data_IF_258287425444
#
_entry.id   IF_258287425444
#
_cell.length_a   1.000
_cell.length_b   1.000
_cell.length_c   1.000
_cell.angle_alpha   90.00
_cell.angle_beta   90.00
_cell.angle_gamma   90.00
#
_symmetry.space_group_name_H-M   'P 1'
#
loop_
_entity.id
_entity.type
_entity.pdbx_description
1 polymer ?
#
# COMPACT_ATOMS: atom_id res chain seq x y z
N UNK A 1 -2.33 34.06 26.53
CA UNK A 1 -2.10 33.19 26.02
C UNK A 1 -3.60 32.47 25.22
N UNK A 2 -3.33 32.93 24.00
CA UNK A 2 -4.68 32.71 23.03
C UNK A 2 -4.35 31.10 22.52
N UNK A 3 -5.67 30.17 22.81
CA UNK A 3 -5.71 29.05 22.52
C UNK A 3 -5.74 29.20 20.50
N UNK A 4 -4.88 28.60 20.10
CA UNK A 4 -5.27 28.76 18.36
C UNK A 4 -6.88 27.93 18.70
N UNK A 5 -7.74 28.74 17.86
CA UNK A 5 -9.26 27.83 17.42
C UNK A 5 -8.68 26.77 17.07
N UNK A 6 -9.20 25.78 17.45
CA UNK A 6 -9.19 24.07 16.77
C UNK A 6 -10.03 24.06 15.78
N UNK A 7 -9.31 23.65 14.19
CA UNK A 7 -10.20 23.91 13.34
C UNK A 7 -11.52 23.18 13.75
N UNK A 8 -12.32 23.23 12.87
CA UNK A 8 -13.91 22.44 13.23
C UNK A 8 -13.76 21.64 12.54
N UNK A 9 -14.53 20.18 13.05
CA UNK A 9 -14.79 19.03 12.62
C UNK A 9 -14.58 18.99 11.16
N UNK A 10 -14.28 17.89 9.98
CA UNK A 10 -13.85 17.58 9.02
C UNK A 10 -15.13 17.76 8.32
N UNK A 11 -15.34 18.42 7.14
CA UNK A 11 -16.58 18.67 6.77
C UNK A 11 -17.02 17.74 5.21
N UNK A 12 -18.24 17.26 5.35
CA UNK A 12 -17.52 16.51 3.71
C UNK A 12 -18.21 17.68 2.78
N UNK A 13 -17.09 18.16 1.55
CA UNK A 13 -17.62 19.01 0.71
C UNK A 13 -18.55 18.64 -0.26
N UNK A 14 -19.02 19.71 -1.07
CA UNK A 14 -19.57 19.55 -2.34
C UNK A 14 -19.34 18.63 -2.65
N UNK A 15 -19.50 17.47 -3.46
CA UNK A 15 -19.40 16.89 -4.58
C UNK A 15 -19.34 17.75 -6.28
N UNK A 16 -18.27 17.42 -6.78
CA UNK A 16 -18.30 17.18 -7.99
C UNK A 16 -19.37 17.03 -8.66
N UNK A 17 -19.63 17.96 -9.92
CA UNK A 17 -21.12 17.35 -10.84
C UNK A 17 -21.05 16.18 -11.45
N UNK A 18 -21.85 15.09 -11.56
CA UNK A 18 -21.78 13.66 -12.03
C UNK A 18 -21.23 12.71 -10.75
N UNK A 19 -20.28 13.24 -10.20
CA UNK A 19 -19.26 12.37 -8.88
C UNK A 19 -20.58 11.98 -8.14
N UNK A 20 -20.06 10.84 -7.21
CA UNK A 20 -20.69 9.92 -6.29
C UNK A 20 -19.75 9.03 -5.78
N UNK A 21 -19.88 8.90 -4.44
CA UNK A 21 -19.38 8.80 -3.30
C UNK A 21 -19.90 6.80 -2.64
N UNK A 22 -19.35 5.99 -2.52
CA UNK A 22 -19.66 4.97 -1.97
C UNK A 22 -18.79 4.44 -0.91
N UNK A 23 -19.25 3.60 0.30
CA UNK A 23 -18.89 2.78 0.83
C UNK A 23 -18.98 1.71 0.92
N UNK A 24 -18.05 0.34 0.20
CA UNK A 24 -17.78 -0.89 0.15
C UNK A 24 -17.72 -1.85 1.67
N UNK A 25 -18.43 -2.22 2.42
CA UNK A 25 -18.38 -3.32 3.37
C UNK A 25 -18.37 -4.51 3.43
N UNK A 26 -18.39 -5.03 2.19
CA UNK A 26 -18.84 -6.65 2.04
C UNK A 26 -17.40 -6.99 0.96
N UNK A 27 -17.20 -8.41 1.50
CA UNK A 27 -16.39 -8.61 0.80
C UNK A 27 -16.40 -9.52 -0.77
N UNK A 28 -17.95 -9.74 -0.99
CA UNK A 28 -18.63 -10.21 -1.90
C UNK A 28 -18.26 -9.12 -3.09
N UNK A 29 -18.91 -7.65 -2.65
CA UNK A 29 -18.88 -6.98 -3.57
C UNK A 29 -17.42 -6.17 -3.91
N UNK A 30 -16.40 -6.37 -2.71
CA UNK A 30 -15.01 -6.02 -2.91
C UNK A 30 -14.56 -7.16 -4.28
N UNK A 31 -14.76 -8.26 -3.99
CA UNK A 31 -14.17 -9.50 -4.95
C UNK A 31 -14.43 -8.70 -6.30
N UNK A 32 -16.34 -8.43 -6.81
CA UNK A 32 -16.80 -8.15 -7.86
C UNK A 32 -16.15 -6.67 -8.27
N UNK A 33 -15.60 -5.95 -7.56
CA UNK A 33 -14.60 -4.56 -8.15
C UNK A 33 -13.40 -5.02 -9.13
N UNK A 34 -13.30 -6.31 -8.90
CA UNK A 34 -11.72 -6.23 -9.69
C UNK A 34 -11.79 -6.18 -11.04
N UNK A 35 -12.86 -6.10 -11.99
CA UNK A 35 -12.32 -5.55 -13.43
C UNK A 35 -12.42 -4.31 -13.74
N UNK A 36 -13.14 -3.51 -12.36
CA UNK A 36 -12.81 -1.90 -12.59
C UNK A 36 -11.51 -1.11 -11.76
N UNK A 37 -11.69 -2.16 -10.39
CA UNK A 37 -10.61 -1.63 -9.81
C UNK A 37 -8.93 -1.89 -10.85
N UNK A 38 -9.06 -2.98 -11.90
CA UNK A 38 -7.91 -3.31 -12.83
C UNK A 38 -7.53 -2.04 -13.88
N UNK A 39 -8.27 -1.58 -14.13
CA UNK A 39 -8.97 -0.36 -15.10
C UNK A 39 -8.03 1.05 -14.63
N UNK A 40 -9.20 1.56 -13.01
CA UNK A 40 -8.18 2.57 -12.31
C UNK A 40 -6.90 2.62 -12.21
N UNK A 41 -6.63 1.33 -11.62
CA UNK A 41 -5.21 0.74 -10.91
C UNK A 41 -4.00 1.03 -12.23
N UNK A 42 -4.71 1.03 -13.64
CA UNK A 42 -3.73 0.68 -14.75
C UNK A 42 -3.75 2.46 -15.22
N UNK A 43 -4.53 3.55 -14.44
CA UNK A 43 -4.55 4.46 -14.87
C UNK A 43 -3.98 5.76 -13.91
N UNK A 44 -3.33 4.81 -12.83
CA UNK A 44 -2.61 5.65 -11.52
C UNK A 44 -1.16 5.36 -11.89
N UNK A 45 -0.44 6.16 -11.98
CA UNK A 45 1.38 6.13 -11.98
C UNK A 45 1.68 5.92 -10.80
N UNK A 46 1.26 6.79 -9.97
CA UNK A 46 2.19 6.40 -8.70
C UNK A 46 1.66 4.78 -7.84
N UNK A 47 0.75 4.22 -8.30
CA UNK A 47 0.13 3.00 -7.91
C UNK A 47 1.55 1.57 -7.71
N UNK A 48 1.71 1.32 -6.21
CA UNK A 48 2.63 0.41 -6.27
C UNK A 48 1.34 -1.17 -6.47
N UNK A 49 2.36 -1.91 -6.38
CA UNK A 49 1.87 -3.63 -6.39
C UNK A 49 0.20 -3.98 -5.26
N UNK A 50 0.90 -2.85 -4.24
CA UNK A 50 -0.01 -3.38 -2.52
C UNK A 50 -1.41 -2.12 -2.96
N UNK A 51 -1.41 -1.39 -3.73
CA UNK A 51 -2.67 -1.16 -4.22
C UNK A 51 -3.79 -2.04 -5.37
N UNK A 52 -2.89 -3.00 -5.90
CA UNK A 52 -3.56 -4.35 -7.03
C UNK A 52 -4.72 -4.64 -6.17
N UNK A 53 -5.95 -5.06 -6.65
CA UNK A 53 -7.05 -5.50 -6.11
C UNK A 53 -6.81 -7.22 -5.63
N UNK A 54 -5.75 -7.61 -6.47
CA UNK A 54 -5.44 -9.15 -6.23
C UNK A 54 -4.49 -8.93 -4.47
N UNK A 55 -3.54 -8.05 -4.84
CA UNK A 55 -3.01 -8.04 -3.59
C UNK A 55 -4.14 -7.69 -2.19
N UNK A 56 -4.79 -6.76 -2.23
CA UNK A 56 -5.60 -5.98 -1.24
C UNK A 56 -6.99 -7.41 -1.01
N UNK A 57 -7.68 -7.86 -2.26
CA UNK A 57 -8.74 -9.11 -1.81
C UNK A 57 -7.65 -10.19 -1.17
N UNK A 58 -6.42 -10.18 -1.46
CA UNK A 58 -5.97 -11.82 -0.81
C UNK A 58 -5.27 -11.37 0.58
N UNK A 59 -4.93 -10.03 0.69
CA UNK A 59 -4.57 -10.11 2.20
C UNK A 59 -5.90 -9.87 3.03
N UNK A 60 -6.72 -9.35 2.36
CA UNK A 60 -8.20 -9.50 3.04
C UNK A 60 -8.79 -10.75 3.49
N UNK A 61 -8.87 -11.65 2.88
CA UNK A 61 -9.09 -12.90 3.39
C UNK A 61 -8.40 -13.75 4.15
N UNK A 62 -6.80 -13.53 4.30
CA UNK A 62 -5.84 -13.91 4.97
C UNK A 62 -5.72 -12.95 6.43
N UNK A 63 -5.88 -11.92 6.34
CA UNK A 63 -5.41 -11.06 7.62
C UNK A 63 -6.87 -9.94 7.93
N UNK A 64 -7.56 -9.93 7.17
CA UNK A 64 -8.94 -9.27 7.66
C UNK A 64 -10.03 -9.94 8.76
N UNK A 65 -10.77 -8.92 8.87
CA UNK A 65 -11.78 -9.38 10.07
C UNK A 65 -12.97 -8.69 9.79
N UNK A 66 -13.85 -9.89 9.67
CA UNK A 66 -15.39 -9.48 9.43
C UNK A 66 -15.85 -8.17 9.67
N UNK A 67 -16.97 -7.54 9.16
CA UNK A 67 -17.32 -6.11 10.07
C UNK A 67 -16.15 -4.83 9.65
N UNK A 68 -14.68 -4.86 9.46
CA UNK A 68 -13.95 -4.15 9.52
C UNK A 68 -13.34 -3.38 7.82
N UNK A 69 -14.01 -3.87 6.74
CA UNK A 69 -13.99 -3.79 5.63
C UNK A 69 -14.45 -2.48 5.37
N UNK A 70 -13.77 -1.16 5.04
CA UNK A 70 -14.06 0.02 4.73
C UNK A 70 -13.30 0.80 3.04
N UNK A 71 -13.94 0.41 2.23
CA UNK A 71 -13.35 0.26 0.55
C UNK A 71 -14.47 1.94 0.04
N UNK A 72 -13.75 3.21 0.37
CA UNK A 72 -14.57 4.37 0.21
C UNK A 72 -14.02 4.31 -1.70
N UNK A 73 -15.08 4.59 -2.61
CA UNK A 73 -14.73 4.50 -3.32
C UNK A 73 -15.48 6.07 -4.46
N UNK A 74 -15.01 6.48 -5.25
CA UNK A 74 -15.30 7.40 -6.16
C UNK A 74 -15.90 7.44 -7.47
N UNK A 75 -16.70 7.54 -7.75
CA UNK A 75 -17.48 7.39 -9.46
C UNK A 75 -17.73 8.25 -10.23
N UNK A 76 -17.22 8.54 -11.31
CA UNK A 76 -18.30 9.63 -12.43
C UNK A 76 -19.01 8.87 -13.16
N UNK A 77 -20.37 8.92 -13.00
CA UNK A 77 -21.19 8.16 -13.45
C UNK A 77 -21.74 7.14 -13.26
N UNK A 78 -20.61 6.07 -14.07
CA UNK A 78 -20.59 4.83 -13.69
C UNK A 78 -19.10 4.11 -13.80
N UNK A 79 -18.16 4.97 -13.71
CA UNK A 79 -16.85 4.45 -14.00
C UNK A 79 -16.11 5.17 -12.58
N UNK A 80 -15.17 3.52 -12.07
CA UNK A 80 -14.44 4.03 -11.29
C UNK A 80 -13.48 5.45 -10.92
N UNK A 81 -13.21 6.12 -10.49
CA UNK A 81 -11.97 7.12 -11.11
C UNK A 81 -11.56 7.36 -9.22
N UNK A 82 -11.50 6.60 -8.40
CA UNK A 82 -10.64 7.05 -7.28
C UNK A 82 -11.10 5.90 -6.26
N UNK A 83 -10.47 4.96 -5.46
CA UNK A 83 -10.78 4.38 -4.39
C UNK A 83 -9.67 4.50 -2.99
N UNK A 84 -10.35 4.61 -2.09
CA UNK A 84 -9.26 4.08 -0.77
C UNK A 84 -9.72 2.90 0.10
N UNK A 85 -8.22 2.06 0.00
CA UNK A 85 -8.77 0.58 0.29
C UNK A 85 -8.37 0.60 1.39
N UNK A 86 -9.34 0.64 2.71
CA UNK A 86 -9.37 1.26 4.33
C UNK A 86 -10.10 -0.39 4.98
N UNK A 87 -9.68 -0.33 6.15
CA UNK A 87 -9.97 -1.26 7.44
C UNK A 87 -10.06 -0.44 8.26
N UNK A 88 -11.46 -0.88 9.47
CA UNK A 88 -11.54 -0.02 10.45
C UNK A 88 -10.80 -0.55 11.71
N UNK A 89 -10.23 0.21 12.84
CA UNK A 89 -9.56 -0.49 14.22
C UNK A 89 -9.95 0.36 15.12
N UNK A 90 -10.16 0.07 16.13
CA UNK A 90 -10.87 0.32 17.65
C UNK A 90 -9.80 1.08 18.40
N UNK A 91 -8.48 0.43 18.41
CA UNK A 91 -7.46 1.06 19.38
C UNK A 91 -6.74 0.90 18.97
N UNK A 92 -5.81 2.26 18.99
CA UNK A 92 -6.31 2.88 20.69
C UNK A 92 -7.53 3.44 20.74
N UNK A 93 -7.84 4.23 19.39
CA UNK A 93 -8.85 4.94 18.93
C UNK A 93 -9.64 4.57 17.85
N UNK A 94 -11.44 4.55 17.77
CA UNK A 94 -11.60 4.45 16.36
C UNK A 94 -10.75 5.10 15.30
N UNK A 95 -10.54 4.29 14.27
CA UNK A 95 -9.45 4.36 12.96
C UNK A 95 -9.55 3.67 11.39
N UNK A 96 -9.61 4.38 10.57
CA UNK A 96 -9.63 3.90 9.35
C UNK A 96 -8.05 4.09 9.07
N UNK A 97 -7.70 2.52 9.01
CA UNK A 97 -5.91 1.91 7.99
C UNK A 97 -6.05 1.70 6.89
N UNK A 98 -4.78 2.05 6.12
CA UNK A 98 -4.74 1.11 4.94
C UNK A 98 -4.69 -0.30 5.01
N UNK A 99 -5.74 -0.68 4.29
CA UNK A 99 -5.98 -2.56 3.96
C UNK A 99 -4.60 -3.07 3.31
N UNK A 100 -3.97 -3.96 3.87
CA UNK A 100 -2.45 -4.37 3.64
C UNK A 100 -1.71 -4.09 4.67
N UNK A 101 -1.70 -2.63 5.55
CA UNK A 101 -1.11 -2.41 6.95
C UNK A 101 -0.19 -3.52 7.44
N UNK A 102 0.85 -2.96 8.06
CA UNK A 102 1.89 -4.35 8.63
C UNK A 102 2.63 -5.10 7.85
N UNK A 103 2.69 -5.11 6.61
CA UNK A 103 3.29 -5.82 5.68
C UNK A 103 3.36 -5.47 4.48
N UNK A 104 2.40 -4.34 4.00
CA UNK A 104 2.89 -3.68 3.16
C UNK A 104 3.85 -2.30 3.34
N UNK A 105 4.90 -2.38 2.42
CA UNK A 105 5.98 -1.20 2.79
C UNK A 105 5.13 0.16 1.91
N UNK A 106 4.05 -0.09 1.36
CA UNK A 106 3.37 1.46 0.96
C UNK A 106 2.04 1.08 1.49
N UNK A 107 1.57 2.47 1.97
CA UNK A 107 -0.27 2.13 1.89
C UNK A 107 -0.21 3.82 0.69
N UNK A 108 -1.60 3.55 0.05
CA UNK A 108 -1.94 4.47 -0.65
C UNK A 108 -3.62 4.72 -1.55
N UNK A 109 -3.78 5.66 -1.63
CA UNK A 109 -5.18 5.58 -2.45
C UNK A 109 -5.30 5.42 -3.92
N UNK A 110 -6.46 4.91 -4.58
CA UNK A 110 -5.97 5.32 -5.99
C UNK A 110 -7.11 6.43 -6.40
N UNK A 111 -6.21 6.99 -7.30
CA UNK A 111 -6.69 8.22 -7.89
C UNK A 111 -6.84 9.05 -9.40
N UNK A 112 -7.32 8.00 -10.28
CA UNK A 112 -7.20 8.68 -11.54
C UNK A 112 -6.41 9.69 -12.17
N UNK A 113 -5.43 9.49 -12.52
CA UNK A 113 -4.38 10.33 -13.38
C UNK A 113 -5.43 11.61 -14.53
N UNK A 114 -5.93 10.61 -15.06
CA UNK A 114 -6.89 11.73 -16.34
C UNK A 114 -8.08 12.43 -15.81
N UNK A 115 -8.42 12.21 -14.13
CA UNK A 115 -9.45 12.81 -14.21
C UNK A 115 -9.52 14.04 -13.18
N UNK A 116 -7.77 13.96 -12.95
CA UNK A 116 -7.66 15.01 -12.41
C UNK A 116 -8.73 15.88 -10.72
N UNK A 117 -8.84 16.86 -10.57
CA UNK A 117 -8.98 17.82 -9.31
C UNK A 117 -10.79 17.11 -8.81
N UNK A 118 -11.46 16.88 -9.72
CA UNK A 118 -12.69 16.33 -9.39
C UNK A 118 -12.84 14.86 -8.74
N UNK A 119 -12.13 13.83 -9.38
CA UNK A 119 -11.57 12.66 -8.40
C UNK A 119 -11.08 12.77 -7.05
N UNK A 120 -10.16 13.30 -6.96
CA UNK A 120 -9.31 14.28 -5.58
C UNK A 120 -10.77 14.53 -4.54
N UNK A 121 -11.53 15.74 -4.76
CA UNK A 121 -12.29 16.56 -4.35
C UNK A 121 -13.59 15.38 -4.01
N UNK A 122 -13.87 14.27 -4.59
CA UNK A 122 -14.86 13.54 -4.47
C UNK A 122 -14.47 12.25 -3.07
N UNK A 123 -13.20 11.76 -3.98
CA UNK A 123 -12.65 10.92 -2.37
C UNK A 123 -12.61 11.87 -1.11
N UNK A 124 -11.56 12.93 -1.15
CA UNK A 124 -11.56 13.59 -0.09
C UNK A 124 -13.12 13.75 0.60
N UNK A 125 -13.93 14.00 -0.09
CA UNK A 125 -15.37 14.18 0.70
C UNK A 125 -16.05 13.05 1.40
N UNK A 126 -15.76 11.88 0.57
CA UNK A 126 -15.98 10.25 1.08
C UNK A 126 -15.32 10.03 2.13
N UNK A 127 -13.93 10.47 2.16
CA UNK A 127 -13.24 10.01 3.80
C UNK A 127 -13.34 11.42 5.24
N UNK A 128 -13.71 12.55 4.64
CA UNK A 128 -14.15 13.61 5.49
C UNK A 128 -15.46 13.19 6.24
N UNK A 129 -16.51 12.23 5.21
CA UNK A 129 -17.68 11.80 5.71
C UNK A 129 -17.59 10.91 7.11
N UNK A 130 -16.84 10.11 6.41
CA UNK A 130 -15.97 9.03 7.49
C UNK A 130 -15.84 9.26 9.35
N UNK A 131 -14.77 10.31 8.71
CA UNK A 131 -13.70 10.94 9.66
C UNK A 131 -14.74 11.91 10.63
N UNK A 132 -15.96 11.60 10.85
CA UNK A 132 -16.93 12.23 11.68
C UNK A 132 -16.79 11.27 12.73
N UNK A 133 -16.42 9.83 12.78
CA UNK A 133 -16.63 9.28 13.68
C UNK A 133 -15.65 8.20 13.84
N UNK A 134 -14.29 8.69 13.11
CA UNK A 134 -12.85 7.65 13.26
C UNK A 134 -11.97 8.50 12.51
N UNK A 135 -10.73 8.45 13.38
CA UNK A 135 -9.48 8.85 12.26
C UNK A 135 -9.09 8.38 11.32
N UNK A 136 -8.98 9.02 9.72
CA UNK A 136 -8.34 8.99 9.20
C UNK A 136 -6.90 8.55 8.98
N UNK A 137 -6.29 7.65 9.34
CA UNK A 137 -4.95 7.24 9.59
C UNK A 137 -3.97 6.38 8.15
N UNK A 138 -3.36 7.47 6.83
CA UNK A 138 -2.87 7.02 5.98
C UNK A 138 -1.31 6.71 6.56
N UNK A 139 -1.07 5.46 6.86
CA UNK A 139 0.59 5.06 7.22
C UNK A 139 1.21 4.82 5.84
N UNK A 140 2.30 4.55 6.04
CA UNK A 140 3.55 4.54 4.70
C UNK A 140 3.43 5.17 3.50
N UNK A 141 2.86 6.37 3.13
CA UNK A 141 2.60 7.17 2.22
C UNK A 141 4.40 7.55 1.89
N UNK A 142 4.56 7.12 0.58
CA UNK A 142 5.47 7.65 -0.13
C UNK A 142 6.01 8.81 -0.52
N UNK A 143 6.43 9.61 -1.03
CA UNK A 143 6.35 10.64 -1.55
C UNK A 143 6.24 11.09 -3.04
N UNK A 144 5.46 11.74 -3.33
CA UNK A 144 4.84 11.86 -4.58
C UNK A 144 3.22 11.03 -4.77
N UNK A 145 2.99 10.22 -3.85
CA UNK A 145 1.77 8.86 -3.89
C UNK A 145 0.41 10.16 -3.50
N UNK A 146 -0.48 9.43 -4.49
CA UNK A 146 -2.33 9.91 -4.58
C UNK A 146 -2.50 10.44 -3.21
N UNK A 147 -2.16 9.88 -2.07
CA UNK A 147 -2.70 10.72 -0.71
C UNK A 147 -2.39 11.71 -0.69
N UNK A 148 -1.47 12.34 -1.13
CA UNK A 148 -1.04 13.45 -1.18
C UNK A 148 -1.99 14.57 -1.43
N UNK A 149 -2.48 14.08 -2.74
CA UNK A 149 -3.51 15.15 -3.34
C UNK A 149 -4.66 15.05 -2.77
N UNK A 150 -4.85 14.42 -1.82
CA UNK A 150 -6.24 13.84 -1.08
C UNK A 150 -5.92 15.06 0.17
N UNK A 151 -4.81 14.73 0.44
CA UNK A 151 -4.12 15.96 1.59
C UNK A 151 -4.68 16.89 1.38
N UNK A 152 -4.09 17.40 0.25
CA UNK A 152 -4.23 19.18 -0.14
C UNK A 152 -5.71 18.96 -0.39
N UNK A 153 -6.98 18.53 -0.37
CA UNK A 153 -8.34 18.65 -0.96
C UNK A 153 -8.81 18.75 0.26
N UNK A 154 -8.06 17.97 1.61
CA UNK A 154 -8.85 17.89 2.92
C UNK A 154 -9.50 19.73 3.64
N UNK A 155 -10.31 19.32 3.97
CA UNK A 155 -11.08 20.63 4.93
C UNK A 155 -11.33 19.84 6.79
N UNK A 156 -10.43 20.38 7.38
CA UNK A 156 -10.45 20.42 8.54
C UNK A 156 -8.81 19.83 9.43
N UNK A 157 -8.93 19.52 10.48
CA UNK A 157 -7.72 18.98 11.31
C UNK A 157 -6.55 17.76 10.55
N UNK A 158 -6.05 18.04 10.10
CA UNK A 158 -4.84 17.15 9.53
C UNK A 158 -3.59 17.23 9.76
N UNK A 159 -2.79 16.91 10.05
CA UNK A 159 -0.95 16.49 10.75
C UNK A 159 -0.27 15.34 9.45
N UNK A 160 0.67 15.73 9.55
CA UNK A 160 1.67 14.68 8.64
C UNK A 160 3.04 14.39 9.63
N UNK A 161 3.26 12.85 9.77
CA UNK A 161 4.27 12.94 10.52
C UNK A 161 5.27 12.23 10.21
N UNK A 162 6.59 12.01 9.91
CA UNK A 162 7.25 10.57 9.51
C UNK A 162 7.08 9.33 9.62
N UNK A 163 7.41 8.62 8.73
CA UNK A 163 6.70 7.32 9.05
C UNK A 163 8.35 6.25 9.35
N UNK A 164 8.27 5.21 8.22
CA UNK A 164 9.35 4.17 8.03
C UNK A 164 10.63 4.86 7.20
N UNK A 165 11.86 4.67 7.73
CA UNK A 165 13.01 4.97 6.66
C UNK A 165 12.99 4.12 5.57
N UNK A 166 12.86 4.49 4.24
CA UNK A 166 13.23 3.50 3.30
C UNK A 166 14.08 4.05 2.35
N UNK A 167 15.11 2.87 1.76
CA UNK A 167 16.04 3.08 1.16
C UNK A 167 15.71 3.06 -0.28
N UNK A 168 15.79 4.28 -0.67
CA UNK A 168 15.60 4.27 -2.34
C UNK A 168 17.32 3.45 -2.95
N UNK A 169 16.73 2.85 -4.01
CA UNK A 169 18.29 2.47 -4.73
C UNK A 169 17.63 2.78 -6.65
N UNK A 170 18.69 3.58 -6.94
CA UNK A 170 18.52 3.71 -8.06
C UNK A 170 18.59 2.84 -9.33
N UNK A 171 17.74 2.55 -10.33
CA UNK A 171 18.14 1.76 -11.71
C UNK A 171 18.80 1.67 -12.79
N UNK A 172 20.15 1.05 -11.31
CA UNK A 172 21.65 0.76 -11.88
C UNK A 172 21.93 -0.59 -12.22
N UNK A 173 22.84 -0.84 -12.82
CA UNK A 173 23.39 -2.28 -13.42
C UNK A 173 24.35 -2.33 -11.73
N UNK A 174 24.20 -3.73 -11.86
CA UNK A 174 25.00 -4.32 -10.36
C UNK A 174 26.42 -3.19 -10.00
N UNK A 175 27.01 -3.35 -11.04
CA UNK A 175 28.65 -2.55 -10.77
C UNK A 175 28.10 -1.01 -10.78
N UNK A 176 27.29 -0.11 -11.30
CA UNK A 176 27.10 0.89 -10.66
C UNK A 176 26.40 0.71 -9.48
N UNK A 177 25.76 0.07 -8.81
CA UNK A 177 25.03 -0.12 -7.27
C UNK A 177 26.28 -0.23 -6.22
N UNK A 178 27.29 -0.93 -6.84
CA UNK A 178 28.50 -1.29 -6.20
C UNK A 178 29.61 -0.15 -5.82
N UNK A 179 29.93 0.86 -6.76
CA UNK A 179 30.67 2.21 -7.02
C UNK A 179 29.67 3.13 -6.44
N UNK A 180 28.37 2.77 -5.75
CA UNK A 180 28.03 3.63 -4.79
C UNK A 180 28.31 3.36 -3.54
N UNK A 181 29.04 2.62 -3.01
CA UNK A 181 29.18 2.32 -1.72
C UNK A 181 30.29 2.68 -1.36
N UNK A 182 30.07 3.22 0.21
CA UNK A 182 30.97 4.50 0.87
C UNK A 182 32.67 4.53 0.53
N UNK A 183 33.00 2.68 0.70
CA UNK A 183 34.61 2.38 1.11
C UNK A 183 35.07 1.25 0.63
N UNK A 184 35.96 1.50 -0.42
CA UNK A 184 36.67 0.74 -1.16
C UNK A 184 36.56 -0.75 -0.46
N UNK A 185 36.60 -1.11 0.60
CA UNK A 185 36.15 -2.58 1.36
C UNK A 185 35.15 -2.84 1.10
N UNK A 186 33.65 -2.43 1.49
CA UNK A 186 32.62 -2.38 1.08
C UNK A 186 32.64 -3.09 -0.51
N UNK A 187 33.22 -2.19 -1.59
CA UNK A 187 32.61 -2.81 -2.81
C UNK A 187 33.76 -4.00 -3.37
N UNK A 188 34.83 -3.82 -2.59
CA UNK A 188 35.80 -4.92 -2.55
C UNK A 188 34.59 -6.64 -1.91
N UNK A 189 34.39 -6.23 -1.04
CA UNK A 189 33.23 -7.28 -0.53
C UNK A 189 32.51 -8.12 -1.61
N UNK A 190 31.52 -6.88 -1.88
CA UNK A 190 30.50 -7.20 -2.61
C UNK A 190 30.82 -7.79 -3.86
N UNK A 191 32.03 -7.70 -4.81
CA UNK A 191 32.22 -7.67 -5.97
C UNK A 191 32.96 -9.32 -5.62
N UNK A 192 33.90 -9.63 -4.61
CA UNK A 192 34.54 -10.80 -4.28
C UNK A 192 32.96 -12.05 -4.24
N UNK A 193 32.03 -11.23 -2.97
CA UNK A 193 30.50 -12.62 -3.17
C UNK A 193 30.25 -12.55 -4.49
N UNK A 194 29.54 -11.96 -5.48
CA UNK A 194 29.72 -11.87 -6.88
C UNK A 194 30.33 -13.01 -7.59
N UNK A 195 31.73 -12.78 -7.79
CA UNK A 195 32.91 -13.62 -8.16
C UNK A 195 32.27 -15.24 -7.76
N UNK A 196 32.46 -15.66 -6.50
CA UNK A 196 31.76 -16.61 -5.87
C UNK A 196 30.86 -17.16 -5.72
N UNK A 197 29.25 -16.55 -6.66
CA UNK A 197 28.43 -16.85 -6.87
C UNK A 197 28.62 -17.38 -7.93
N UNK A 198 29.47 -16.86 -9.15
CA UNK A 198 29.68 -17.05 -10.75
C UNK A 198 30.49 -18.46 -10.72
N UNK A 199 31.71 -18.40 -9.77
CA UNK A 199 32.38 -19.52 -9.81
C UNK A 199 31.77 -20.64 -9.02
N UNK A 200 30.39 -20.59 -8.24
CA UNK A 200 29.76 -21.68 -7.82
C UNK A 200 28.39 -22.35 -8.72
N UNK A 201 28.72 -21.25 -10.17
CA UNK A 201 27.60 -21.56 -11.44
C UNK A 201 26.67 -21.60 -10.82
N UNK A 202 25.91 -20.77 -9.55
CA UNK A 202 24.34 -20.02 -8.86
C UNK A 202 24.10 -18.89 -10.63
N UNK A 203 22.63 -19.30 -10.89
CA UNK A 203 22.24 -19.12 -12.32
C UNK A 203 20.95 -18.41 -11.42
N UNK A 204 20.36 -17.47 -12.03
CA UNK A 204 18.96 -16.88 -11.65
C UNK A 204 18.19 -16.70 -13.18
N UNK A 205 16.59 -16.72 -12.81
CA UNK A 205 16.20 -16.04 -13.92
C UNK A 205 14.87 -15.70 -13.30
N UNK A 206 13.99 -14.47 -14.02
CA UNK A 206 12.50 -14.07 -13.90
C UNK A 206 12.02 -15.21 -13.54
N UNK A 207 10.65 -15.84 -12.66
CA UNK A 207 9.57 -16.52 -12.69
C UNK A 207 8.29 -16.03 -13.11
N UNK A 208 7.77 -16.83 -14.27
CA UNK A 208 6.37 -16.67 -14.91
C UNK A 208 5.37 -16.85 -14.14
N UNK A 209 4.33 -16.01 -14.23
CA UNK A 209 2.85 -16.13 -13.74
C UNK A 209 2.65 -17.59 -13.18
N UNK A 210 2.77 -18.50 -13.76
CA UNK A 210 2.01 -19.86 -13.98
C UNK A 210 2.94 -20.68 -13.24
N UNK A 211 4.25 -20.35 -12.77
CA UNK A 211 5.09 -20.75 -11.93
C UNK A 211 5.35 -20.38 -10.52
N UNK A 212 4.67 -19.31 -10.14
CA UNK A 212 4.69 -18.36 -9.22
C UNK A 212 4.30 -19.15 -7.94
N UNK A 213 3.31 -20.14 -7.90
CA UNK A 213 2.60 -20.49 -6.74
C UNK A 213 4.06 -21.84 -6.13
N UNK A 214 4.41 -22.56 -7.12
CA UNK A 214 5.80 -23.44 -6.40
C UNK A 214 6.96 -22.50 -6.54
N UNK A 215 7.35 -21.87 -6.95
CA UNK A 215 8.41 -20.76 -6.85
C UNK A 215 8.24 -20.30 -5.13
N UNK A 216 7.23 -20.17 -4.54
CA UNK A 216 6.74 -19.34 -3.41
C UNK A 216 6.72 -20.51 -2.52
N UNK A 217 6.15 -21.10 -2.77
CA UNK A 217 6.28 -22.87 -2.25
C UNK A 217 7.82 -23.05 -1.49
N UNK A 218 8.42 -23.13 -2.89
CA UNK A 218 10.15 -23.51 -3.00
C UNK A 218 10.79 -22.18 -1.72
N UNK A 219 10.49 -20.88 -2.10
CA UNK A 219 10.71 -19.85 -1.05
C UNK A 219 10.51 -20.19 0.63
N UNK A 220 9.64 -20.18 1.04
CA UNK A 220 9.23 -20.68 2.12
C UNK A 220 9.69 -22.14 2.56
N UNK A 221 10.05 -23.23 1.55
CA UNK A 221 10.80 -24.48 2.22
C UNK A 221 12.19 -23.91 2.50
N UNK A 222 12.95 -23.14 1.62
CA UNK A 222 14.37 -22.58 1.57
C UNK A 222 14.31 -21.53 2.61
N UNK A 223 13.49 -20.94 3.40
CA UNK A 223 13.24 -20.08 4.00
C UNK A 223 13.17 -20.92 5.41
N UNK A 224 12.80 -21.87 5.56
CA UNK A 224 12.06 -22.67 6.76
C UNK A 224 13.74 -23.18 6.84
N UNK A 225 14.56 -24.11 6.42
CA UNK A 225 15.96 -24.35 6.46
C UNK A 225 17.16 -23.84 6.73
N UNK A 226 16.83 -22.38 6.19
CA UNK A 226 17.55 -21.33 6.84
C UNK A 226 17.63 -21.12 8.30
N UNK A 227 16.70 -21.33 8.95
CA UNK A 227 16.00 -20.90 10.19
C UNK A 227 15.99 -21.99 10.99
N UNK A 228 16.00 -23.11 11.06
CA UNK A 228 16.51 -24.44 11.53
C UNK A 228 17.59 -24.46 12.32
N UNK A 229 17.40 -24.33 13.75
CA UNK A 229 18.24 -24.24 14.64
C UNK A 229 18.52 -22.75 14.91
N UNK A 230 17.58 -21.94 14.79
CA UNK A 230 18.07 -20.45 14.83
C UNK A 230 16.69 -19.66 15.27
N UNK A 231 16.90 -18.50 15.70
CA UNK A 231 15.41 -17.61 16.34
C UNK A 231 15.23 -17.22 14.54
N UNK A 232 13.74 -16.90 14.55
CA UNK A 232 13.61 -16.49 13.72
C UNK A 232 12.55 -15.63 14.11
N UNK A 233 11.74 -14.36 13.06
CA UNK A 233 10.86 -13.47 13.23
C UNK A 233 9.14 -14.41 13.28
N UNK A 234 8.78 -13.98 15.02
CA UNK A 234 7.33 -14.81 14.99
C UNK A 234 6.11 -14.70 14.39
N UNK A 235 5.87 -14.12 13.27
CA UNK A 235 5.39 -14.13 12.06
C UNK A 235 5.52 -15.87 11.11
N UNK A 236 6.57 -16.03 11.27
CA UNK A 236 7.21 -17.02 10.35
C UNK A 236 6.67 -18.51 10.88
N UNK A 237 6.51 -18.15 12.48
CA UNK A 237 6.19 -19.60 13.15
C UNK A 237 4.54 -19.74 13.51
N UNK A 238 4.03 -18.80 12.88
CA UNK A 238 2.12 -19.01 12.94
C UNK A 238 2.28 -20.37 11.40
N UNK A 239 0.55 -20.98 12.07
CA UNK A 239 0.09 -22.15 10.42
C UNK A 239 -0.01 -21.44 9.52
N UNK A 240 -0.53 -19.91 9.51
CA UNK A 240 -0.69 -19.38 8.10
C UNK A 240 0.67 -18.74 7.47
N UNK A 241 1.97 -19.20 8.00
CA UNK A 241 3.17 -18.89 6.99
C UNK A 241 2.96 -20.07 6.53
N UNK A 242 2.15 -21.29 6.48
CA UNK A 242 2.87 -22.76 6.14
C UNK A 242 2.68 -22.86 4.37
#
# INVERSE_FOLDING_TARGET
MTYPAFPGPPHPGTLPPGHTVELVTDEGAFAALAPQWRRLYGRCAAATPFQSHAWLLSWWRSYGAAGRLRLVLAREGRELVAAAPLMSVRSPVPALVPLGGAISDYGDVLLDDERGPDAETALAAGLAALARTALVDLREVRPGAAAERVYARWRGPRHRLADSLCLELPALPMDGLVDRLPSAKARQRVRAQLRRLDALGVKSRPVLPDEADAAVRRLLELHRLQWRGRKVTGEHLRPRFR
#
